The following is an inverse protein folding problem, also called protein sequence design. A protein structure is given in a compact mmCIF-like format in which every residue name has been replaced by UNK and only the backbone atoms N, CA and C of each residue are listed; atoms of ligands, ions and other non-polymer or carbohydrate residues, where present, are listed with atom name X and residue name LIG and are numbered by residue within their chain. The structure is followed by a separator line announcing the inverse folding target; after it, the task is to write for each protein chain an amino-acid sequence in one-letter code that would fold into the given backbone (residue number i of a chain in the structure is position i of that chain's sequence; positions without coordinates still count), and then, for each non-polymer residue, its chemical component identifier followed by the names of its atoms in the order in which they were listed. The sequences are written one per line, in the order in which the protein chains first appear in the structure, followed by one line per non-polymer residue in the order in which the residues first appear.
data_IF_062221573342
#
_entry.id   IF_062221573342
#
_cell.length_a   1.000
_cell.length_b   1.000
_cell.length_c   1.000
_cell.angle_alpha   90.00
_cell.angle_beta   90.00
_cell.angle_gamma   90.00
#
_symmetry.space_group_name_H-M   'P 1'
#
loop_
_entity.id
_entity.type
_entity.pdbx_description
1 polymer ?
#
# COMPACT_ATOMS: atom_id res chain seq x y z
N UNK A 1 -17.25 -16.62 -32.60
CA UNK A 1 -17.72 -15.22 -31.27
C UNK A 1 -17.11 -15.26 -29.89
N UNK A 2 -17.74 -15.90 -29.20
CA UNK A 2 -17.37 -16.17 -27.47
C UNK A 2 -15.94 -16.27 -27.54
N UNK A 3 -15.12 -17.43 -28.35
CA UNK A 3 -13.78 -17.14 -28.32
C UNK A 3 -13.21 -15.98 -28.80
N UNK A 4 -13.68 -15.47 -30.09
CA UNK A 4 -12.94 -14.06 -30.06
C UNK A 4 -13.48 -13.02 -29.33
N UNK A 5 -14.07 -12.49 -28.52
CA UNK A 5 -14.37 -11.86 -27.68
C UNK A 5 -13.28 -12.31 -26.69
N UNK A 6 -13.32 -13.05 -25.69
CA UNK A 6 -12.58 -13.69 -24.89
C UNK A 6 -10.87 -13.80 -25.37
N UNK A 7 -10.38 -13.63 -26.67
CA UNK A 7 -8.96 -13.16 -27.43
C UNK A 7 -8.77 -11.96 -26.61
N UNK A 8 -10.36 -10.97 -27.19
CA UNK A 8 -10.08 -9.75 -27.55
C UNK A 8 -9.91 -8.88 -25.70
N UNK A 9 -10.56 -9.45 -25.03
CA UNK A 9 -10.15 -9.53 -23.37
C UNK A 9 -9.07 -9.58 -22.91
N UNK A 10 -7.92 -10.72 -23.52
CA UNK A 10 -6.68 -10.80 -23.06
C UNK A 10 -6.12 -9.58 -23.59
N UNK A 11 -6.19 -9.13 -25.09
CA UNK A 11 -5.47 -8.05 -25.62
C UNK A 11 -6.22 -6.69 -24.82
N UNK A 12 -7.04 -6.48 -24.58
CA UNK A 12 -7.79 -5.20 -23.40
C UNK A 12 -7.13 -4.72 -22.19
N UNK A 13 -6.71 -6.26 -21.23
CA UNK A 13 -6.13 -6.36 -19.88
C UNK A 13 -4.33 -5.57 -20.52
N UNK A 14 -4.39 -6.23 -21.48
CA UNK A 14 -2.57 -5.01 -21.50
C UNK A 14 -2.72 -3.99 -21.22
N UNK A 15 -3.85 -3.01 -21.90
CA UNK A 15 -4.13 -1.83 -21.81
C UNK A 15 -3.71 -0.95 -20.38
N UNK A 16 -4.03 -1.73 -19.69
CA UNK A 16 -3.98 -1.30 -18.30
C UNK A 16 -2.78 -1.45 -17.47
N UNK A 17 -2.62 -0.34 -16.57
CA UNK A 17 -1.18 -0.78 -15.98
C UNK A 17 -1.41 -1.76 -14.68
N UNK A 18 -0.70 -2.88 -13.94
CA UNK A 18 -1.62 -3.42 -13.25
C UNK A 18 -1.47 -2.87 -11.89
N UNK A 19 -0.33 -2.34 -11.83
CA UNK A 19 0.22 -1.30 -10.54
C UNK A 19 -0.78 -0.49 -10.07
N UNK A 20 -1.82 0.20 -10.68
CA UNK A 20 -2.62 1.16 -10.25
C UNK A 20 -4.35 0.94 -10.80
N UNK A 21 -4.20 -0.09 -11.67
CA UNK A 21 -5.58 -1.19 -12.39
C UNK A 21 -5.70 -2.20 -12.14
N UNK A 22 -6.81 -3.03 -12.12
CA UNK A 22 -7.13 -4.27 -12.03
C UNK A 22 -7.96 -4.42 -13.23
N UNK A 23 -7.60 -5.44 -13.90
CA UNK A 23 -8.95 -5.86 -15.03
C UNK A 23 -8.74 -7.41 -15.06
N UNK A 24 -9.70 -8.13 -14.61
CA UNK A 24 -10.03 -9.69 -14.69
C UNK A 24 -11.49 -10.04 -15.11
N UNK A 25 -11.65 -9.73 -16.84
CA UNK A 25 -13.04 -9.97 -17.36
C UNK A 25 -12.73 -11.03 -18.22
N UNK A 26 -13.82 -11.91 -18.05
CA UNK A 26 -14.09 -13.33 -19.09
C UNK A 26 -15.16 -13.45 -19.48
N UNK A 27 -15.29 -13.71 -21.25
CA UNK A 27 -17.03 -13.92 -21.42
C UNK A 27 -17.21 -15.10 -21.51
N UNK A 28 -18.23 -15.60 -20.96
CA UNK A 28 -19.13 -16.49 -19.59
C UNK A 28 -19.74 -17.02 -20.56
N UNK A 29 -20.61 -16.37 -21.15
CA UNK A 29 -21.88 -17.20 -22.10
C UNK A 29 -22.09 -16.38 -23.62
N UNK A 30 -22.60 -16.62 -24.53
CA UNK A 30 -23.05 -15.91 -25.51
C UNK A 30 -23.90 -16.57 -26.29
N UNK A 31 -25.27 -15.52 -26.37
CA UNK A 31 -26.65 -15.93 -26.73
C UNK A 31 -26.82 -15.19 -27.54
N UNK A 32 -27.81 -15.53 -28.68
CA UNK A 32 -28.71 -14.27 -29.64
C UNK A 32 -28.57 -13.22 -29.64
N UNK A 33 -26.87 -13.08 -29.59
CA UNK A 33 -26.03 -11.70 -30.18
C UNK A 33 -25.63 -11.03 -28.52
N UNK A 34 -25.46 -11.47 -27.49
CA UNK A 34 -26.12 -11.35 -26.10
C UNK A 34 -24.26 -11.99 -25.97
N UNK A 35 -23.85 -11.11 -24.83
CA UNK A 35 -22.27 -11.67 -24.60
C UNK A 35 -22.31 -11.50 -22.85
N UNK A 36 -22.32 -12.58 -22.08
CA UNK A 36 -21.90 -12.55 -20.92
C UNK A 36 -21.21 -12.02 -19.90
N UNK A 37 -20.25 -11.04 -19.70
CA UNK A 37 -19.13 -10.92 -19.25
C UNK A 37 -18.86 -11.25 -17.43
N UNK A 38 -18.17 -12.04 -16.85
CA UNK A 38 -17.92 -11.69 -15.66
C UNK A 38 -16.67 -12.15 -15.14
N UNK A 39 -16.18 -11.47 -13.73
CA UNK A 39 -14.71 -11.18 -13.19
C UNK A 39 -15.04 -10.28 -11.72
N UNK A 40 -13.55 -9.82 -12.42
CA UNK A 40 -13.44 -8.45 -11.18
C UNK A 40 -12.89 -7.36 -11.80
N UNK A 41 -13.29 -6.32 -11.81
CA UNK A 41 -12.03 -5.03 -12.22
C UNK A 41 -12.25 -3.98 -11.08
N UNK A 42 -11.63 -3.45 -10.91
CA UNK A 42 -11.31 -2.03 -9.85
C UNK A 42 -12.00 -1.42 -9.55
N UNK A 43 -13.11 -0.61 -10.58
CA UNK A 43 -14.00 -0.14 -10.20
C UNK A 43 -14.53 0.20 -11.66
N UNK A 44 -15.58 1.13 -11.99
CA UNK A 44 -16.41 1.18 -12.51
C UNK A 44 -15.98 2.19 -13.94
N UNK A 45 -14.86 3.10 -13.66
CA UNK A 45 -13.90 3.35 -14.81
C UNK A 45 -13.30 2.26 -15.25
N UNK A 46 -12.63 1.65 -14.71
CA UNK A 46 -12.03 0.36 -15.55
C UNK A 46 -13.23 -0.85 -16.31
N UNK A 47 -14.33 -0.26 -15.43
CA UNK A 47 -15.31 -1.41 -16.74
C UNK A 47 -16.15 -0.48 -17.91
N UNK A 48 -16.12 0.66 -17.61
CA UNK A 48 -16.49 1.38 -18.83
C UNK A 48 -15.46 1.16 -19.70
N UNK A 49 -14.33 1.36 -19.64
CA UNK A 49 -13.21 1.41 -20.37
C UNK A 49 -13.24 -0.05 -21.53
N UNK A 50 -13.05 -0.93 -20.73
CA UNK A 50 -13.51 -2.49 -20.64
C UNK A 50 -14.38 -2.89 -21.78
N UNK A 51 -15.91 -2.18 -21.79
CA UNK A 51 -17.00 -2.49 -22.36
C UNK A 51 -16.77 -1.37 -23.89
N UNK A 52 -16.67 0.05 -23.81
CA UNK A 52 -15.72 0.54 -24.70
C UNK A 52 -15.70 -0.16 -26.42
N UNK A 53 -14.37 -0.71 -25.55
CA UNK A 53 -13.35 -1.32 -26.41
C UNK A 53 -13.59 -2.40 -26.88
N UNK A 54 -14.56 -3.39 -25.93
CA UNK A 54 -15.53 -4.34 -26.60
C UNK A 54 -16.34 -3.65 -27.90
N UNK A 55 -17.17 -2.73 -27.55
CA UNK A 55 -18.21 -2.54 -28.16
C UNK A 55 -17.32 -1.81 -29.69
N UNK A 56 -16.44 -0.99 -29.76
CA UNK A 56 -15.84 -0.72 -31.02
C UNK A 56 -15.45 -1.95 -31.95
N UNK A 57 -14.96 -3.00 -31.07
CA UNK A 57 -14.75 -4.21 -31.80
C UNK A 57 -15.69 -4.93 -32.31
N UNK A 58 -16.85 -5.35 -31.71
CA UNK A 58 -17.83 -5.97 -31.71
C UNK A 58 -19.34 -5.45 -32.02
N UNK A 59 -19.54 -3.85 -32.68
CA UNK A 59 -20.15 -3.29 -32.83
C UNK A 59 -22.23 -3.84 -32.55
N UNK A 60 -22.29 -5.23 -33.37
CA UNK A 60 -23.46 -5.82 -33.34
C UNK A 60 -23.60 -7.02 -31.94
N UNK A 61 -23.02 -6.42 -31.10
CA UNK A 61 -22.70 -7.57 -29.75
C UNK A 61 -22.92 -7.08 -28.97
N UNK A 62 -24.40 -6.98 -28.03
CA UNK A 62 -24.69 -6.23 -26.32
C UNK A 62 -23.94 -7.32 -25.40
N UNK A 63 -23.30 -6.39 -24.89
CA UNK A 63 -22.10 -6.77 -23.29
C UNK A 63 -23.43 -6.25 -22.16
N UNK A 64 -23.34 -7.55 -21.25
CA UNK A 64 -24.09 -7.80 -20.24
C UNK A 64 -22.73 -7.54 -19.05
N UNK A 65 -22.84 -7.20 -18.21
CA UNK A 65 -21.95 -6.93 -17.23
C UNK A 65 -22.33 -7.12 -15.85
N UNK A 66 -23.29 -7.09 -15.63
CA UNK A 66 -24.20 -7.47 -14.27
C UNK A 66 -23.15 -8.80 -13.13
N UNK A 67 -22.46 -9.92 -13.98
CA UNK A 67 -21.60 -10.65 -13.00
C UNK A 67 -20.00 -9.75 -12.87
N UNK A 68 -19.91 -8.74 -13.38
CA UNK A 68 -18.32 -8.47 -13.18
C UNK A 68 -18.64 -7.48 -11.75
N UNK A 69 -17.51 -8.12 -10.31
CA UNK A 69 -17.94 -7.59 -9.84
C UNK A 69 -16.80 -6.10 -9.70
N UNK A 70 -17.06 -4.70 -8.80
CA UNK A 70 -16.16 -3.88 -8.63
C UNK A 70 -15.38 -4.07 -7.43
N UNK A 71 -14.17 -4.19 -7.43
CA UNK A 71 -13.32 -4.39 -6.62
C UNK A 71 -13.40 -3.06 -5.11
N UNK A 72 -13.37 -1.90 -5.79
CA UNK A 72 -13.54 -0.42 -4.97
C UNK A 72 -14.72 0.12 -5.37
N UNK A 73 -14.95 0.69 -4.12
CA UNK A 73 -16.58 1.49 -3.76
C UNK A 73 -15.62 2.72 -3.69
N UNK A 74 -16.76 3.13 -3.64
CA UNK A 74 -16.66 4.64 -2.47
C UNK A 74 -16.78 4.52 -1.44
N UNK A 75 -15.82 5.12 -0.44
CA UNK A 75 -15.81 4.95 1.19
C UNK A 75 -15.37 3.48 1.55
N UNK A 76 -14.49 2.55 0.81
CA UNK A 76 -13.72 1.44 1.46
C UNK A 76 -13.55 1.29 2.90
N UNK A 77 -13.54 0.49 4.11
CA UNK A 77 -12.96 0.54 5.08
C UNK A 77 -11.67 0.14 4.23
N UNK A 78 -11.02 0.76 5.59
CA UNK A 78 -9.17 0.87 5.77
C UNK A 78 -9.01 -0.23 6.67
N UNK A 79 -7.48 -0.70 6.48
CA UNK A 79 -6.91 -1.13 7.12
C UNK A 79 -5.70 -0.61 7.62
N UNK A 80 -4.41 -1.19 8.60
CA UNK A 80 -3.45 -0.40 9.27
C UNK A 80 -2.80 -1.52 9.15
N UNK A 81 -1.64 -1.23 8.49
CA UNK A 81 -0.05 -2.12 8.69
C UNK A 81 0.21 -1.84 9.99
N UNK A 82 0.49 -3.35 10.65
CA UNK A 82 0.47 -3.30 12.05
C UNK A 82 2.05 -4.34 12.23
N UNK A 83 2.53 -4.29 11.60
CA UNK A 83 4.02 -4.92 11.39
C UNK A 83 4.95 -3.62 11.33
N UNK A 84 6.26 -3.82 11.62
CA UNK A 84 7.53 -2.91 11.46
C UNK A 84 7.38 -2.34 10.10
N UNK A 85 7.82 -3.63 9.25
CA UNK A 85 7.96 -3.29 7.65
C UNK A 85 7.53 -4.74 7.21
N UNK A 86 6.72 -4.55 5.73
CA UNK A 86 6.35 -5.98 4.83
C UNK A 86 6.49 -4.66 3.65
N UNK A 87 6.67 -6.29 2.79
CA UNK A 87 6.70 -6.55 1.36
C UNK A 87 4.68 -5.78 0.87
N UNK A 88 5.33 -5.18 -0.51
CA UNK A 88 3.42 -5.29 -1.24
C UNK A 88 4.54 -5.63 -2.43
N UNK A 89 3.30 -7.22 -2.91
CA UNK A 89 4.10 -7.97 -3.90
C UNK A 89 3.12 -8.17 -5.12
N UNK A 90 3.62 -8.76 -5.87
CA UNK A 90 2.86 -8.22 -6.91
C UNK A 90 1.74 -9.80 -7.14
N UNK A 91 1.82 -11.06 -6.65
CA UNK A 91 1.50 -12.01 -6.22
C UNK A 91 0.93 -12.37 -4.98
N UNK A 92 0.13 -13.42 -4.37
CA UNK A 92 -0.26 -13.89 -3.22
C UNK A 92 1.22 -14.62 -2.73
N UNK A 93 2.59 -14.34 -2.91
CA UNK A 93 3.65 -15.36 -2.68
C UNK A 93 5.13 -14.30 -1.82
N UNK A 94 5.62 -14.82 -1.08
CA UNK A 94 6.75 -14.69 -0.63
C UNK A 94 8.12 -14.11 -1.64
N UNK A 95 7.81 -15.26 -2.85
CA UNK A 95 9.02 -15.42 -3.42
C UNK A 95 8.63 -14.60 -4.86
N UNK A 96 7.05 -13.80 -4.73
CA UNK A 96 7.34 -13.19 -5.23
C UNK A 96 7.87 -11.78 -5.60
N UNK A 97 7.96 -10.55 -7.07
CA UNK A 97 8.45 -9.39 -6.88
C UNK A 97 7.80 -8.80 -5.50
N UNK A 98 8.79 -7.84 -5.20
CA UNK A 98 8.37 -6.85 -4.07
C UNK A 98 8.10 -5.73 -4.70
N UNK A 99 6.82 -5.43 -5.07
CA UNK A 99 6.87 -3.90 -5.92
C UNK A 99 6.61 -2.31 -4.65
N UNK A 100 6.70 -2.81 -3.78
CA UNK A 100 6.77 -1.86 -2.70
C UNK A 100 7.30 -2.46 -1.31
N UNK A 101 7.64 -1.47 -0.64
CA UNK A 101 7.34 -1.75 0.76
C UNK A 101 6.42 -0.60 1.52
N UNK A 102 5.68 -1.19 2.79
CA UNK A 102 4.62 -0.91 3.72
C UNK A 102 5.34 -0.28 5.31
N UNK A 103 5.21 0.95 6.07
CA UNK A 103 6.26 0.90 7.17
C UNK A 103 4.72 0.33 7.87
N UNK A 104 5.14 1.05 9.60
CA UNK A 104 3.87 0.50 10.29
C UNK A 104 3.20 1.79 10.35
N UNK A 105 1.58 1.56 10.38
CA UNK A 105 0.87 2.64 10.49
C UNK A 105 0.44 3.00 9.15
N UNK A 106 0.76 2.81 8.16
CA UNK A 106 0.54 2.97 6.69
C UNK A 106 -1.14 2.47 6.31
N UNK A 107 -1.76 3.40 5.63
CA UNK A 107 -3.18 2.81 5.51
C UNK A 107 -3.52 1.88 4.32
N UNK A 108 -4.21 0.93 3.93
CA UNK A 108 -4.89 0.93 2.55
C UNK A 108 -5.95 0.24 2.76
N UNK A 109 -6.33 -0.11 1.27
CA UNK A 109 -7.97 -0.18 1.65
C UNK A 109 -7.94 -1.76 1.01
N UNK A 110 -8.81 -2.46 1.67
CA UNK A 110 -8.69 -4.14 1.45
C UNK A 110 -9.56 -3.97 -0.02
N UNK A 111 -8.60 -5.14 -0.91
CA UNK A 111 -9.84 -5.21 -2.18
C UNK A 111 -10.22 -6.60 -1.89
N UNK A 112 -9.76 -7.70 -2.09
CA UNK A 112 -9.87 -8.77 -1.52
C UNK A 112 -9.01 -9.66 -0.80
N UNK A 113 -9.36 -10.76 -0.32
CA UNK A 113 -8.12 -12.17 0.40
C UNK A 113 -8.32 -13.16 -0.17
N UNK A 114 -7.11 -13.50 -0.77
CA UNK A 114 -7.22 -14.97 -0.98
C UNK A 114 -5.72 -16.18 0.05
N UNK A 115 -6.03 -16.88 0.37
CA UNK A 115 -5.48 -17.71 1.92
C UNK A 115 -5.20 -16.32 2.81
N UNK A 116 -3.99 -16.56 2.95
CA UNK A 116 -3.09 -15.42 3.78
C UNK A 116 -2.62 -14.93 3.08
N UNK A 117 -3.02 -13.97 2.24
CA UNK A 117 -3.12 -12.16 1.17
C UNK A 117 -4.10 -11.97 1.54
N UNK A 118 -3.80 -10.55 1.01
CA UNK A 118 -4.75 -9.85 0.97
C UNK A 118 -4.10 -9.23 -0.45
N UNK A 119 -5.11 -8.37 -1.47
CA UNK A 119 -4.73 -7.70 -2.33
C UNK A 119 -5.12 -6.14 -1.83
N UNK A 120 -4.43 -5.40 -2.00
CA UNK A 120 -4.90 -4.33 -1.38
C UNK A 120 -4.67 -2.83 -2.33
N UNK A 121 -5.04 -1.61 -1.90
CA UNK A 121 -4.86 -0.30 -2.60
C UNK A 121 -4.14 0.74 -1.34
N UNK A 122 -2.93 0.84 -2.59
CA UNK A 122 -2.51 2.23 -1.65
C UNK A 122 -2.73 3.37 -1.63
N UNK A 123 -3.19 4.50 -0.53
CA UNK A 123 -3.66 5.82 -0.71
C UNK A 123 -2.98 6.20 -1.92
N UNK A 124 -2.10 6.15 -2.33
CA UNK A 124 -1.04 6.81 -3.59
C UNK A 124 -1.76 6.25 -4.95
N UNK A 125 -2.51 4.87 -4.49
CA UNK A 125 -2.96 4.03 -5.32
C UNK A 125 -2.84 2.55 -6.29
N UNK A 126 -1.21 2.55 -5.39
CA UNK A 126 -0.62 1.21 -6.21
C UNK A 126 -1.18 0.20 -5.47
N UNK A 127 -1.10 -0.48 -6.33
CA UNK A 127 -1.97 -1.87 -6.29
C UNK A 127 -0.98 -3.06 -5.76
N UNK A 128 -1.34 -4.28 -4.84
CA UNK A 128 -0.53 -5.00 -4.84
C UNK A 128 -0.74 -6.33 -3.33
N UNK A 129 0.06 -7.48 -3.52
CA UNK A 129 -0.71 -8.18 -1.97
C UNK A 129 0.65 -7.97 -0.52
N UNK A 130 -0.35 -8.02 0.28
CA UNK A 130 0.40 -7.62 1.32
C UNK A 130 0.00 -9.38 2.32
N UNK A 131 0.64 -9.76 3.18
CA UNK A 131 0.59 -10.44 4.18
C UNK A 131 -0.53 -10.52 5.16
N UNK A 132 -1.71 -10.83 5.39
CA UNK A 132 -3.38 -10.38 5.66
C UNK A 132 -2.89 -10.04 7.19
N UNK A 133 -2.05 -11.24 8.12
CA UNK A 133 -1.65 -11.14 9.48
C UNK A 133 -0.61 -9.87 10.24
N UNK A 134 -0.06 -9.05 9.04
CA UNK A 134 0.37 -7.70 9.10
C UNK A 134 -0.23 -6.86 9.05
N UNK A 135 -1.42 -6.84 8.87
CA UNK A 135 -2.87 -6.13 8.45
C UNK A 135 -4.06 -5.87 9.91
N UNK A 136 -4.09 -4.76 10.47
CA UNK A 136 -4.98 -4.95 11.84
C UNK A 136 -6.18 -3.56 11.19
N UNK A 137 -7.40 -3.91 12.23
CA UNK A 137 -8.24 -2.79 11.73
C UNK A 137 -7.64 -1.52 12.56
N UNK A 138 -7.92 -0.46 12.26
CA UNK A 138 -7.81 1.11 12.96
C UNK A 138 -8.18 0.92 14.24
N UNK A 139 -7.56 1.32 15.35
CA UNK A 139 -7.20 2.87 15.10
C UNK A 139 -5.86 2.67 15.67
N UNK A 140 -5.05 2.78 14.63
CA UNK A 140 -3.38 3.95 15.37
C UNK A 140 -4.19 4.99 16.12
N UNK A 141 -3.64 5.36 16.96
CA UNK A 141 -3.29 6.60 17.16
C UNK A 141 -2.74 8.06 16.42
N UNK A 142 -3.67 9.08 16.39
CA UNK A 142 -3.01 9.88 14.91
C UNK A 142 -1.84 10.28 15.49
N UNK A 143 -0.58 10.00 14.40
CA UNK A 143 0.65 10.61 14.20
C UNK A 143 0.93 11.83 14.31
N UNK A 144 2.11 11.97 15.59
CA UNK A 144 2.26 13.39 16.47
C UNK A 144 3.56 13.95 15.69
N UNK A 145 4.29 12.60 15.69
CA UNK A 145 5.67 12.70 15.42
C UNK A 145 5.84 12.08 13.98
N UNK A 146 6.91 12.63 13.00
CA UNK A 146 8.18 11.34 12.44
C UNK A 146 8.92 10.84 12.60
N UNK A 147 9.56 9.71 12.36
CA UNK A 147 10.85 9.02 12.87
C UNK A 147 11.55 9.82 11.71
N UNK A 148 12.70 10.37 12.13
CA UNK A 148 13.59 11.16 11.35
C UNK A 148 14.76 11.09 10.45
N UNK A 149 14.78 9.99 12.22
CA UNK A 149 16.53 8.81 11.77
C UNK A 149 16.26 7.72 10.50
N UNK A 150 17.20 7.20 10.00
CA UNK A 150 17.03 6.24 9.28
C UNK A 150 16.55 4.83 9.45
N UNK A 151 17.01 4.57 11.06
CA UNK A 151 16.46 3.35 11.89
C UNK A 151 16.30 3.82 13.10
N UNK A 152 14.75 4.18 13.88
CA UNK A 152 15.02 4.21 15.36
C UNK A 152 14.41 2.92 15.78
N UNK A 153 15.65 3.10 17.10
CA UNK A 153 15.36 1.94 17.90
C UNK A 153 14.38 1.89 19.13
N UNK A 154 13.75 0.50 19.97
CA UNK A 154 12.74 1.26 20.66
C UNK A 154 13.19 0.12 21.70
N UNK A 155 13.62 0.88 22.91
CA UNK A 155 13.80 0.64 24.18
C UNK A 155 12.51 -0.16 24.90
N UNK A 156 13.16 -0.94 25.96
CA UNK A 156 11.54 -1.36 26.71
C UNK A 156 11.58 -0.78 28.08
N UNK A 157 12.62 0.69 28.47
CA UNK A 157 11.96 1.51 28.92
C UNK A 157 12.87 3.25 28.37
N UNK A 158 12.70 3.91 28.90
CA UNK A 158 13.40 5.61 28.74
C UNK A 158 14.86 5.23 29.48
N UNK A 159 15.46 4.17 28.81
CA UNK A 159 17.28 3.81 29.00
C UNK A 159 17.75 3.16 27.96
N UNK A 160 18.75 3.42 27.15
CA UNK A 160 19.63 2.59 26.20
C UNK A 160 20.48 1.18 26.57
N UNK A 161 20.54 1.31 28.29
CA UNK A 161 21.14 -0.06 28.67
C UNK A 161 19.61 -1.37 28.89
N UNK A 162 18.96 -0.66 28.59
CA UNK A 162 17.45 -1.74 28.39
C UNK A 162 17.48 -2.64 27.51
N UNK A 163 16.68 -3.91 27.59
CA UNK A 163 16.55 -4.66 26.12
C UNK A 163 16.02 -3.66 24.99
N UNK A 164 16.09 -3.97 23.71
CA UNK A 164 14.96 -3.55 22.67
C UNK A 164 14.08 -4.15 22.50
N UNK A 165 12.60 -3.71 22.41
CA UNK A 165 11.54 -4.51 21.96
C UNK A 165 11.04 -4.34 20.25
N UNK A 166 12.16 -3.55 19.87
CA UNK A 166 11.84 -4.08 18.08
C UNK A 166 12.61 -1.97 17.53
N UNK A 167 12.65 -2.00 16.39
CA UNK A 167 13.03 -0.73 15.72
C UNK A 167 11.48 -0.39 14.50
N UNK A 168 11.66 1.10 14.37
CA UNK A 168 10.76 1.72 13.43
C UNK A 168 11.67 2.42 12.32
N UNK A 169 11.52 2.00 11.20
CA UNK A 169 12.05 2.86 10.22
C UNK A 169 12.23 4.40 9.93
N UNK A 170 12.37 4.98 9.49
CA UNK A 170 12.78 6.20 9.07
C UNK A 170 11.36 6.62 8.06
N UNK A 171 11.22 7.47 8.08
CA UNK A 171 9.53 8.05 7.53
C UNK A 171 8.23 7.52 8.48
N UNK A 172 8.76 6.75 9.03
CA UNK A 172 7.31 5.92 10.09
C UNK A 172 6.54 7.58 10.81
N UNK A 173 5.43 7.30 10.77
CA UNK A 173 4.22 8.74 11.01
C UNK A 173 4.12 7.88 12.24
N UNK A 174 4.83 8.51 13.90
CA UNK A 174 4.12 7.46 14.81
C UNK A 174 3.29 8.65 15.83
N UNK A 175 2.25 8.16 16.68
CA UNK A 175 2.39 8.63 17.67
C UNK A 175 3.18 8.51 19.01
N UNK A 176 3.63 9.69 19.53
CA UNK A 176 4.59 9.89 20.89
C UNK A 176 4.81 10.61 21.71
N UNK A 177 4.32 10.25 22.75
CA UNK A 177 4.14 10.89 23.92
C UNK A 177 5.53 11.27 24.83
N UNK A 178 6.38 12.72 24.78
CA UNK A 178 7.40 12.56 25.48
C UNK A 178 7.63 11.82 27.19
N UNK A 179 8.30 11.71 27.21
CA UNK A 179 8.64 11.20 28.87
C UNK A 179 9.55 12.08 29.97
N UNK A 180 10.33 12.21 29.11
CA UNK A 180 11.93 13.23 29.57
C UNK A 180 12.24 14.06 28.37
N UNK A 181 13.58 15.09 28.79
CA UNK A 181 13.92 15.56 27.94
C UNK A 181 14.78 15.28 26.92
N UNK A 182 14.79 13.69 26.77
CA UNK A 182 15.40 12.73 25.58
C UNK A 182 14.72 11.60 25.16
N UNK A 183 13.22 11.38 25.53
CA UNK A 183 12.82 10.06 25.37
C UNK A 183 10.95 10.65 25.17
N UNK A 184 10.73 10.14 24.35
CA UNK A 184 9.31 9.58 23.75
C UNK A 184 8.78 8.09 23.85
N UNK A 185 7.90 7.71 24.54
CA UNK A 185 6.93 6.90 24.67
C UNK A 185 6.33 6.60 23.52
N UNK A 186 6.21 5.92 22.21
CA UNK A 186 5.74 5.45 20.71
C UNK A 186 5.00 3.88 21.07
N UNK A 187 3.96 4.54 20.36
CA UNK A 187 3.04 3.46 20.32
C UNK A 187 2.73 2.91 18.32
N UNK A 188 3.00 2.08 18.25
CA UNK A 188 2.80 1.44 16.83
C UNK A 188 1.10 1.18 16.66
N UNK A 189 1.20 1.08 15.03
CA UNK A 189 -0.04 0.17 14.86
C UNK A 189 0.07 -1.30 15.30
N UNK A 190 -1.05 -1.80 16.07
CA UNK A 190 -0.80 -3.25 16.53
C UNK A 190 -0.68 -2.91 17.62
N UNK A 191 -0.79 -2.03 18.51
CA UNK A 191 -0.71 -1.79 20.28
C UNK A 191 0.67 -2.32 20.62
N UNK A 192 1.80 -1.99 19.95
CA UNK A 192 2.99 -2.58 20.24
C UNK A 192 3.66 -1.06 21.15
N UNK A 193 4.18 -0.93 22.45
CA UNK A 193 4.59 0.11 22.56
C UNK A 193 6.03 0.42 22.95
N UNK A 194 6.93 1.17 23.16
CA UNK A 194 8.06 1.15 23.19
C UNK A 194 9.05 2.64 23.43
N UNK A 195 10.48 2.46 24.18
CA UNK A 195 10.66 4.33 24.28
C UNK A 195 11.82 4.56 23.09
N UNK A 196 11.73 5.52 22.32
CA UNK A 196 12.77 5.93 21.76
C UNK A 196 13.21 7.55 22.13
N UNK A 197 14.71 7.56 21.85
CA UNK A 197 15.58 8.79 21.36
C UNK A 197 14.44 10.38 20.87
N UNK A 198 14.77 11.11 21.88
CA UNK A 198 13.53 12.01 21.10
C UNK A 198 14.03 12.76 19.92
N UNK A 199 15.48 12.80 19.97
CA UNK A 199 15.61 13.44 18.79
C UNK A 199 16.00 13.03 17.47
N UNK A 200 15.78 11.52 17.55
CA UNK A 200 15.71 10.79 16.15
C UNK A 200 13.86 10.82 16.00
N UNK A 201 13.18 11.57 16.10
CA UNK A 201 11.85 12.24 16.31
C UNK A 201 11.29 13.34 15.73
N UNK A 202 10.75 13.84 14.38
CA UNK A 202 10.67 15.20 14.23
C UNK A 202 9.09 15.34 14.76
N UNK A 203 8.70 16.19 15.32
CA UNK A 203 7.31 17.03 15.25
C UNK A 203 6.40 17.09 13.53
N UNK A 204 5.31 16.85 13.54
CA UNK A 204 5.12 17.21 12.40
C UNK A 204 4.41 18.72 12.52
N UNK A 205 3.95 18.81 13.46
CA UNK A 205 3.99 20.92 13.00
C UNK A 205 5.03 21.45 12.86
N UNK A 206 6.10 20.99 13.17
CA UNK A 206 7.42 21.35 13.12
C UNK A 206 7.67 21.40 11.88
N UNK A 207 7.40 20.66 11.02
CA UNK A 207 7.55 20.59 9.46
C UNK A 207 7.93 21.74 8.53
N UNK A 208 9.23 21.91 7.64
CA UNK A 208 8.81 23.55 7.08
C UNK A 208 7.75 22.94 5.97
N UNK A 209 7.23 24.59 6.28
CA UNK A 209 6.24 25.15 5.36
C UNK A 209 6.02 25.86 4.38
N UNK A 210 7.67 26.32 4.14
CA UNK A 210 8.06 26.89 3.07
C UNK A 210 8.96 26.30 1.93
N UNK A 211 9.32 26.63 0.99
CA UNK A 211 9.70 25.83 0.19
C UNK A 211 11.07 25.84 0.19
N UNK A 212 12.28 26.83 0.88
CA UNK A 212 13.70 26.35 1.05
C UNK A 212 13.58 25.29 2.10
N UNK A 213 12.92 25.45 3.47
CA UNK A 213 12.93 24.57 4.64
C UNK A 213 12.88 22.92 4.18
N UNK A 214 11.93 23.05 3.26
CA UNK A 214 11.59 21.51 2.51
C UNK A 214 12.61 21.09 2.23
N UNK A 215 13.50 22.26 0.73
CA UNK A 215 14.75 21.34 -0.11
C UNK A 215 15.47 21.35 1.11
N UNK A 216 16.07 21.57 2.17
CA UNK A 216 16.73 21.94 2.81
C UNK A 216 16.83 20.24 3.72
N UNK A 217 15.67 20.54 4.03
CA UNK A 217 14.86 19.06 5.27
C UNK A 217 15.26 17.90 3.94
N UNK A 218 14.59 18.06 2.73
CA UNK A 218 14.86 16.54 2.31
C UNK A 218 16.32 16.30 2.06
N UNK A 219 17.42 16.95 1.40
CA UNK A 219 18.86 17.15 1.24
C UNK A 219 19.59 16.27 2.46
N UNK A 220 19.50 17.03 3.82
CA UNK A 220 19.72 16.24 4.55
C UNK A 220 19.55 15.52 5.35
N UNK A 221 17.90 14.43 4.62
CA UNK A 221 17.08 13.00 4.86
C UNK A 221 18.23 12.14 4.21
N UNK A 222 18.64 12.25 2.57
CA UNK A 222 18.77 11.97 1.82
C UNK A 222 20.02 11.76 1.98
N UNK A 223 21.08 12.39 2.83
CA UNK A 223 22.55 12.16 2.91
C UNK A 223 22.62 11.53 4.40
N UNK A 224 21.90 11.20 4.78
CA UNK A 224 21.87 9.99 6.15
C UNK A 224 21.61 8.32 5.31
N UNK A 225 21.51 8.40 3.96
CA UNK A 225 20.92 7.30 3.43
C UNK A 225 22.08 7.50 2.23
N UNK A 226 23.21 8.20 2.50
CA UNK A 226 24.45 7.56 1.32
C UNK A 226 25.37 6.16 2.02
N UNK A 227 25.38 5.20 1.07
CA UNK A 227 26.04 3.99 0.66
C UNK A 227 25.00 2.72 1.58
N UNK A 228 23.43 2.96 1.65
CA UNK A 228 22.63 2.46 1.46
C UNK A 228 22.19 1.59 0.33
N UNK A 229 22.46 0.09 0.42
CA UNK A 229 22.39 -0.68 -0.95
C UNK A 229 20.84 -0.64 -1.36
N UNK A 230 21.03 -0.31 -3.07
CA UNK A 230 19.80 -0.47 -3.73
C UNK A 230 19.37 -1.94 -3.49
N UNK A 231 17.71 -1.95 -3.59
CA UNK A 231 16.68 -2.99 -3.08
C UNK A 231 15.53 -2.46 -4.17
N UNK A 232 15.20 -3.44 -5.11
CA UNK A 232 14.03 -3.27 -6.18
C UNK A 232 12.51 -3.72 -4.99
N UNK A 233 11.66 -2.56 -5.00
CA UNK A 233 10.53 -1.78 -4.13
C UNK A 233 11.08 -1.53 -2.87
N UNK A 234 12.45 -1.34 -2.36
CA UNK A 234 13.03 -1.25 -0.96
C UNK A 234 12.58 0.48 -1.12
N UNK A 235 11.90 0.96 0.31
CA UNK A 235 11.65 2.60 0.84
C UNK A 235 11.87 2.58 1.82
N UNK A 236 13.38 2.21 2.48
CA UNK A 236 13.76 1.95 3.89
C UNK A 236 15.64 2.21 3.90
N UNK A 237 15.99 2.35 5.30
CA UNK A 237 17.36 2.43 5.38
C UNK A 237 18.48 0.81 5.01
N UNK A 238 17.21 -0.04 4.75
CA UNK A 238 17.56 -1.71 4.78
C UNK A 238 17.87 -1.40 2.78
N UNK A 239 17.33 -0.60 2.57
CA UNK A 239 17.44 -1.07 0.95
C UNK A 239 16.33 0.14 0.38
N UNK A 240 17.11 1.01 -0.97
CA UNK A 240 16.16 2.13 -1.62
C UNK A 240 15.85 1.30 -2.76
#
# INVERSE_FOLDING_TARGET
MLQEIQNELVEIKQDFDARTQFCEVTATAWENGRCQLGGKVLDGAILTAVINQLTIRFPSVDFEATAVALLRQPHMPTLTVCTNLTGLHRRPSRISEQMNQLLNGWTVEPLFTEGSWTFVRQMDGYLGWVQSGYLCDPPAPPPTHMVGSPVCLLYTKADESTPLVGRVMGSTAVHATIVSANWARITLAGGRVGFARLDGLRPLNALPGDENGRRQQIIAAARQLLGVPYQWGGCTALGI
#
